data_IF_838265765615
#
_entry.id   IF_838265765615
#
_cell.length_a   1.000
_cell.length_b   1.000
_cell.length_c   1.000
_cell.angle_alpha   90.00
_cell.angle_beta   90.00
_cell.angle_gamma   90.00
#
_symmetry.space_group_name_H-M   'P 1'
#
loop_
_entity.id
_entity.type
_entity.pdbx_description
1 polymer ?
#
# COMPACT_ATOMS: atom_id res chain seq x y z
N UNK A 1 7.46 -6.09 -41.47
CA UNK A 1 8.22 -6.23 -40.70
C UNK A 1 6.93 -5.97 -39.62
N UNK A 2 6.47 -6.45 -38.80
CA UNK A 2 5.53 -6.40 -37.93
C UNK A 2 6.09 -5.86 -36.61
N UNK A 3 5.61 -4.60 -36.35
CA UNK A 3 6.02 -4.07 -34.80
C UNK A 3 5.44 -4.17 -33.52
N UNK A 4 5.41 -4.80 -33.23
CA UNK A 4 4.68 -5.08 -31.99
C UNK A 4 4.43 -3.91 -30.80
N UNK A 5 3.50 -2.99 -31.18
CA UNK A 5 3.46 -1.58 -30.80
C UNK A 5 3.00 -2.20 -29.36
N UNK A 6 3.74 -3.03 -28.34
CA UNK A 6 3.44 -3.03 -26.80
C UNK A 6 3.38 -1.85 -26.13
N UNK A 7 1.94 -1.75 -25.63
CA UNK A 7 1.08 -0.90 -25.01
C UNK A 7 2.18 -0.49 -23.81
N UNK A 8 3.25 -0.01 -23.63
CA UNK A 8 4.07 0.66 -22.49
C UNK A 8 3.38 1.53 -21.75
N UNK A 9 3.27 1.71 -20.91
CA UNK A 9 2.57 2.34 -19.65
C UNK A 9 3.79 3.31 -19.49
N UNK A 10 3.00 4.56 -19.76
CA UNK A 10 3.81 5.80 -20.18
C UNK A 10 4.87 5.85 -18.92
N UNK A 11 5.97 6.06 -19.13
CA UNK A 11 6.86 5.90 -18.18
C UNK A 11 7.08 7.27 -17.50
N UNK A 12 6.20 8.52 -17.72
CA UNK A 12 6.00 9.41 -16.98
C UNK A 12 4.59 9.01 -15.71
N UNK A 13 4.15 7.80 -16.05
CA UNK A 13 3.36 7.74 -14.89
C UNK A 13 4.07 6.75 -13.96
N UNK A 14 4.69 6.08 -14.62
CA UNK A 14 5.67 5.29 -13.42
C UNK A 14 6.79 6.02 -12.24
N UNK A 15 7.32 7.01 -13.31
CA UNK A 15 8.36 8.27 -12.45
C UNK A 15 6.96 8.91 -10.85
N UNK A 16 6.34 9.17 -11.23
CA UNK A 16 4.88 9.63 -10.13
C UNK A 16 4.88 8.86 -9.28
N UNK A 17 4.58 7.78 -9.54
CA UNK A 17 4.12 6.32 -8.78
C UNK A 17 5.75 6.40 -7.83
N UNK A 18 6.72 5.80 -8.57
CA UNK A 18 7.96 5.82 -8.19
C UNK A 18 7.96 7.09 -6.66
N UNK A 19 7.87 7.58 -7.51
CA UNK A 19 7.89 9.37 -6.34
C UNK A 19 6.99 9.23 -5.14
N UNK A 20 5.80 8.64 -5.15
CA UNK A 20 4.98 8.83 -4.09
C UNK A 20 5.53 7.37 -2.98
N UNK A 21 6.01 6.35 -3.62
CA UNK A 21 6.32 5.23 -3.16
C UNK A 21 7.42 5.43 -2.61
N UNK A 22 8.50 6.70 -2.92
CA UNK A 22 9.82 6.73 -1.91
C UNK A 22 8.92 7.84 -0.92
N UNK A 23 8.22 8.59 -1.34
CA UNK A 23 7.95 9.48 -0.26
C UNK A 23 7.09 8.89 1.24
N UNK A 24 6.22 7.86 0.91
CA UNK A 24 5.59 7.10 1.59
C UNK A 24 6.72 6.36 2.54
N UNK A 25 7.76 5.98 2.27
CA UNK A 25 9.18 5.44 2.62
C UNK A 25 9.64 6.38 3.64
N UNK A 26 9.61 7.53 2.50
CA UNK A 26 10.51 8.12 3.92
C UNK A 26 10.00 8.24 5.03
N UNK A 27 8.52 8.90 4.99
CA UNK A 27 7.33 9.15 6.16
C UNK A 27 7.48 7.66 7.40
N UNK A 28 6.93 6.54 6.81
CA UNK A 28 7.52 5.13 7.26
C UNK A 28 9.00 5.23 8.33
N UNK A 29 9.96 5.72 7.83
CA UNK A 29 11.63 6.01 8.06
C UNK A 29 11.70 7.52 9.24
N UNK A 30 10.95 7.90 9.07
CA UNK A 30 10.35 9.57 10.25
C UNK A 30 9.65 9.01 11.27
N UNK A 31 8.60 8.46 11.12
CA UNK A 31 8.02 7.86 11.78
C UNK A 31 8.58 6.54 12.80
N UNK A 32 9.41 5.81 12.24
CA UNK A 32 9.83 4.52 12.86
C UNK A 32 11.41 5.54 13.68
N UNK A 33 11.51 6.47 13.42
CA UNK A 33 12.76 7.58 14.47
C UNK A 33 11.73 8.04 15.20
N UNK A 34 11.34 8.95 15.27
CA UNK A 34 10.22 10.10 15.80
C UNK A 34 9.32 9.49 17.07
N UNK A 35 8.86 7.94 17.12
CA UNK A 35 7.86 7.69 17.61
C UNK A 35 8.54 6.37 18.70
N UNK A 36 8.49 6.80 20.00
CA UNK A 36 8.12 5.51 20.57
C UNK A 36 7.84 3.87 20.56
N UNK A 37 8.87 3.06 20.90
CA UNK A 37 9.05 1.48 20.63
C UNK A 37 7.19 0.52 20.27
N UNK A 38 6.40 1.70 21.40
CA UNK A 38 5.50 0.93 21.24
C UNK A 38 3.97 1.65 20.41
N UNK A 39 4.44 2.46 20.19
CA UNK A 39 3.41 3.61 18.97
C UNK A 39 3.91 3.48 17.27
N UNK A 40 5.37 2.80 17.12
CA UNK A 40 6.03 2.98 15.69
C UNK A 40 5.16 1.48 15.03
N UNK A 41 5.26 0.59 15.70
CA UNK A 41 5.04 -0.69 15.16
C UNK A 41 3.22 -0.69 14.82
N UNK A 42 2.35 0.23 15.37
CA UNK A 42 0.89 0.18 14.49
C UNK A 42 1.54 1.02 13.46
N UNK A 43 2.06 2.18 13.30
CA UNK A 43 1.97 3.12 12.15
C UNK A 43 2.33 2.60 10.93
N UNK A 44 4.02 1.53 11.34
CA UNK A 44 4.86 1.00 10.54
C UNK A 44 3.95 -0.20 9.68
N UNK A 45 3.01 -1.02 10.47
CA UNK A 45 1.87 -2.11 10.02
C UNK A 45 0.94 -1.72 9.23
N UNK A 46 0.26 -0.59 9.21
CA UNK A 46 -0.91 0.30 8.65
C UNK A 46 -0.31 0.93 7.54
N UNK A 47 0.87 1.72 7.66
CA UNK A 47 1.43 2.70 6.29
C UNK A 47 2.07 1.09 5.52
N UNK A 48 2.32 0.01 5.73
CA UNK A 48 3.11 -0.92 4.84
C UNK A 48 1.93 -1.23 3.63
N UNK A 49 0.51 -1.90 3.82
CA UNK A 49 -0.54 -2.24 3.34
C UNK A 49 -0.86 -1.07 2.20
N UNK A 50 -0.61 0.10 2.54
CA UNK A 50 -1.23 0.99 1.80
C UNK A 50 -0.23 1.73 1.00
N UNK A 51 1.13 1.02 1.16
CA UNK A 51 2.68 0.81 -0.16
C UNK A 51 1.79 -0.34 -1.18
N UNK A 52 1.53 -1.27 -0.58
CA UNK A 52 1.35 -2.28 -1.49
C UNK A 52 0.01 -1.97 -2.24
N UNK A 53 -1.25 -1.38 -1.69
CA UNK A 53 -2.41 -0.89 -2.30
C UNK A 53 -2.15 -0.04 -3.46
N UNK A 54 -1.12 0.81 -3.34
CA UNK A 54 -0.59 2.51 -4.14
C UNK A 54 0.04 1.27 -5.49
N UNK A 55 0.92 0.51 -5.14
CA UNK A 55 1.55 -0.52 -6.48
C UNK A 55 0.57 -1.34 -6.80
N UNK A 56 -0.32 -1.63 -6.33
CA UNK A 56 -1.33 -2.74 -7.06
C UNK A 56 -2.39 -2.18 -8.38
N UNK A 57 -2.63 -0.87 -8.09
CA UNK A 57 -3.47 -0.06 -8.23
C UNK A 57 -3.06 0.71 -9.44
N UNK A 58 -1.34 0.97 -9.49
CA UNK A 58 -0.93 1.54 -10.95
C UNK A 58 0.13 0.60 -11.42
N UNK A 59 0.86 -0.56 -11.10
CA UNK A 59 1.51 -1.18 -11.48
C UNK A 59 0.78 -2.27 -11.88
N UNK A 60 -0.49 -3.14 -10.96
CA UNK A 60 -0.95 -4.26 -11.72
C UNK A 60 -2.07 -3.29 -12.66
N UNK A 61 -2.21 -4.06 -13.51
CA UNK A 61 -2.86 -3.46 -14.67
C UNK A 61 -4.46 -3.08 -14.56
N UNK A 62 -4.54 -3.11 -13.33
CA UNK A 62 -6.07 -2.81 -12.28
C UNK A 62 -7.05 -1.40 -13.02
N UNK A 63 -6.70 -0.53 -13.47
CA UNK A 63 -7.11 0.53 -14.17
C UNK A 63 -7.97 0.36 -15.43
N UNK A 64 -7.40 -1.33 -15.92
CA UNK A 64 -7.86 -1.46 -17.52
C UNK A 64 -8.29 -2.96 -16.96
N UNK A 65 -8.25 -3.86 -16.16
CA UNK A 65 -9.41 -4.67 -15.72
C UNK A 65 -10.45 -4.39 -15.03
N UNK A 66 -11.65 -5.62 -15.35
CA UNK A 66 -13.20 -5.51 -14.48
C UNK A 66 -12.92 -4.70 -13.23
N UNK A 67 -14.55 -4.39 -12.91
CA UNK A 67 -14.67 -3.68 -11.63
C UNK A 67 -14.45 -4.58 -10.51
N UNK A 68 -14.88 -6.21 -10.97
CA UNK A 68 -14.27 -6.94 -9.81
C UNK A 68 -12.94 -7.71 -9.16
N UNK A 69 -11.69 -7.22 -10.11
CA UNK A 69 -10.53 -7.04 -9.38
C UNK A 69 -10.45 -5.83 -8.32
N UNK A 70 -10.81 -4.64 -8.94
CA UNK A 70 -10.74 -3.34 -8.18
C UNK A 70 -11.32 -3.73 -6.55
N UNK A 71 -12.84 -4.28 -7.03
CA UNK A 71 -13.36 -4.53 -5.26
C UNK A 71 -12.60 -5.74 -4.68
N UNK A 72 -12.93 -6.53 -5.64
CA UNK A 72 -12.05 -8.07 -4.75
C UNK A 72 -10.32 -7.46 -3.61
N UNK A 73 -9.90 -6.50 -4.71
CA UNK A 73 -8.70 -5.74 -3.23
C UNK A 73 -8.68 -5.13 -2.68
N UNK A 74 -10.18 -3.95 -3.13
CA UNK A 74 -10.49 -3.29 -1.95
C UNK A 74 -11.03 -3.76 -0.89
N UNK A 75 -12.13 -5.31 -0.78
CA UNK A 75 -12.33 -5.92 0.04
C UNK A 75 -11.62 -6.79 0.52
N UNK A 76 -10.41 -7.25 0.07
CA UNK A 76 -9.01 -7.58 0.99
C UNK A 76 -8.14 -7.13 1.70
N UNK A 77 -8.01 -5.77 1.04
CA UNK A 77 -7.26 -4.63 1.90
C UNK A 77 -8.35 -4.53 3.06
N UNK A 78 -9.65 -4.41 2.71
CA UNK A 78 -10.65 -3.67 3.79
C UNK A 78 -10.54 -4.95 5.25
N UNK A 79 -10.93 -6.12 4.42
CA UNK A 79 -10.63 -7.10 5.95
C UNK A 79 -9.49 -7.02 6.20
N UNK A 80 -8.21 -6.88 5.68
CA UNK A 80 -6.62 -7.30 6.28
C UNK A 80 -6.88 -5.85 7.18
N UNK A 81 -7.25 -4.72 6.84
CA UNK A 81 -7.17 -3.36 7.69
C UNK A 81 -8.07 -3.87 8.97
N UNK A 82 -9.13 -4.17 8.71
CA UNK A 82 -9.99 -4.57 10.10
C UNK A 82 -9.38 -5.61 10.97
N UNK A 83 -8.84 -6.31 10.55
CA UNK A 83 -8.29 -7.80 11.19
C UNK A 83 -6.99 -6.92 11.84
N UNK A 84 -6.27 -6.36 11.40
CA UNK A 84 -5.30 -5.04 11.63
C UNK A 84 -5.75 -4.32 12.94
N UNK A 85 -6.77 -3.54 12.60
CA UNK A 85 -7.39 -3.06 13.69
C UNK A 85 -7.36 -3.67 15.10
N UNK A 86 -7.96 -4.53 14.91
CA UNK A 86 -8.88 -5.46 15.85
C UNK A 86 -7.11 -6.18 16.86
N UNK A 87 -6.09 -6.83 15.98
CA UNK A 87 -5.16 -7.31 16.41
C UNK A 87 -4.59 -6.75 17.36
N UNK A 88 -4.46 -5.07 16.85
CA UNK A 88 -3.86 -3.71 17.76
C UNK A 88 -4.59 -3.82 19.17
N UNK A 89 -5.91 -3.54 18.41
CA UNK A 89 -7.07 -3.34 19.92
C UNK A 89 -6.50 -4.44 21.06
N UNK A 90 -6.74 -5.61 20.53
CA UNK A 90 -6.45 -6.79 21.43
C UNK A 90 -4.83 -6.73 22.06
N UNK A 91 -3.87 -6.47 21.00
CA UNK A 91 -2.19 -6.03 21.76
C UNK A 91 -2.71 -5.12 22.92
N UNK A 92 -3.05 -3.75 22.61
CA UNK A 92 -3.24 -2.59 23.47
C UNK A 92 -3.83 -3.08 24.77
N UNK A 93 -5.27 -3.70 24.90
CA UNK A 93 -6.06 -4.28 26.08
C UNK A 93 -4.94 -5.26 26.64
N UNK A 94 -3.93 -5.80 25.92
CA UNK A 94 -3.31 -7.42 26.68
C UNK A 94 -1.92 -6.20 27.30
N UNK A 95 -1.99 -5.36 26.69
CA UNK A 95 -0.10 -4.71 27.72
C UNK A 95 -0.99 -3.40 27.98
N UNK A 96 -2.09 -2.71 28.71
CA UNK A 96 -2.91 -2.00 29.53
C UNK A 96 -2.95 -2.29 31.17
#
# INVERSE_FOLDING_TARGET
MEHPTGHVIPYPTLLRVWGALVVLTAILVFVSRAFHEALSVPAMLTITPLKAGLVFYFFMHLKYEGLLLKTMLLVALGTLLIFLGLLFSDVLVRFA
#
